data_IF_614874476753
#
_entry.id   IF_614874476753
#
_cell.length_a   1.000
_cell.length_b   1.000
_cell.length_c   1.000
_cell.angle_alpha   90.00
_cell.angle_beta   90.00
_cell.angle_gamma   90.00
#
_symmetry.space_group_name_H-M   'P 1'
#
loop_
_entity.id
_entity.type
_entity.pdbx_description
1 polymer ?
#
# COMPACT_ATOMS: atom_id res chain seq x y z
N UNK A 1 -16.08 1.84 -8.03
CA UNK A 1 -14.79 2.25 -8.52
C UNK A 1 -14.12 2.09 -8.97
N UNK A 2 -13.50 3.03 -9.90
CA UNK A 2 -12.59 2.78 -11.09
C UNK A 2 -11.76 2.43 -10.46
N UNK A 3 -10.91 1.39 -11.10
CA UNK A 3 -9.33 1.14 -10.61
C UNK A 3 -8.63 1.26 -12.17
N UNK A 4 -7.65 2.66 -11.90
CA UNK A 4 -7.13 3.31 -12.99
C UNK A 4 -5.52 2.53 -12.46
N UNK A 5 -5.11 1.21 -13.83
CA UNK A 5 -3.80 1.39 -13.57
C UNK A 5 -3.22 1.90 -14.14
N UNK A 6 -1.53 1.87 -13.64
CA UNK A 6 -0.21 2.81 -14.31
C UNK A 6 -0.73 3.01 -16.00
N UNK A 7 -1.34 1.53 -16.66
CA UNK A 7 -1.27 2.12 -18.36
C UNK A 7 -2.77 2.65 -18.51
N UNK A 8 -3.58 3.42 -17.80
CA UNK A 8 -4.74 3.83 -17.67
C UNK A 8 -5.94 3.01 -18.15
N UNK A 9 -5.81 1.48 -17.74
CA UNK A 9 -6.85 0.70 -18.37
C UNK A 9 -7.87 0.90 -17.44
N UNK A 10 -8.79 0.40 -17.93
CA UNK A 10 -10.27 0.39 -16.77
C UNK A 10 -10.85 -0.78 -17.10
N UNK A 11 -11.18 -1.82 -16.02
CA UNK A 11 -11.02 -2.74 -15.51
C UNK A 11 -12.48 -3.03 -14.97
N UNK A 12 -13.69 -3.47 -15.88
CA UNK A 12 -15.34 -3.70 -15.18
C UNK A 12 -15.34 -4.56 -14.39
N UNK A 13 -16.07 -5.00 -13.28
CA UNK A 13 -15.92 -5.74 -12.33
C UNK A 13 -17.64 -5.62 -11.17
N UNK A 14 -18.67 -6.60 -11.34
CA UNK A 14 -19.63 -6.46 -10.16
C UNK A 14 -18.98 -6.15 -8.72
N UNK A 15 -18.34 -6.48 -8.11
CA UNK A 15 -17.83 -6.68 -7.34
C UNK A 15 -16.03 -6.73 -6.92
N UNK A 16 -15.50 -5.92 -6.27
CA UNK A 16 -13.72 -5.86 -6.00
C UNK A 16 -13.60 -6.20 -4.58
N UNK A 17 -12.55 -6.81 -4.16
CA UNK A 17 -11.90 -7.04 -2.84
C UNK A 17 -10.20 -6.20 -2.99
N UNK A 18 -10.30 -6.11 -1.84
CA UNK A 18 -8.41 -5.26 -1.76
C UNK A 18 -7.67 -6.08 -0.82
N UNK A 19 -6.67 -6.60 -1.10
CA UNK A 19 -6.06 -7.23 0.01
C UNK A 19 -4.72 -6.76 -0.13
N UNK A 20 -4.81 -5.43 0.00
CA UNK A 20 -3.22 -4.46 -0.19
C UNK A 20 -2.26 -4.80 0.95
N UNK A 21 -2.45 -5.18 1.76
CA UNK A 21 -1.43 -5.69 3.03
C UNK A 21 -1.60 -4.68 3.97
N UNK A 22 -0.20 -4.26 3.96
CA UNK A 22 0.89 -3.21 4.22
C UNK A 22 1.92 -2.69 2.59
N UNK A 23 0.87 -2.87 2.08
CA UNK A 23 1.78 -1.97 0.36
C UNK A 23 1.23 -0.74 0.24
N UNK A 24 0.16 -0.40 0.84
CA UNK A 24 -0.69 0.91 0.54
C UNK A 24 0.31 2.32 1.04
N UNK A 25 1.25 3.16 0.57
CA UNK A 25 1.90 4.12 1.14
C UNK A 25 2.29 3.46 2.52
N UNK A 26 3.70 2.24 1.80
CA UNK A 26 4.38 1.41 3.06
C UNK A 26 5.65 2.09 3.28
N UNK A 27 5.68 2.38 4.56
CA UNK A 27 7.34 2.98 5.59
C UNK A 27 7.72 1.59 6.18
N UNK A 28 9.53 1.69 5.87
CA UNK A 28 9.90 0.77 6.61
C UNK A 28 10.59 2.11 7.74
N UNK A 29 10.58 1.92 8.76
CA UNK A 29 11.34 2.27 10.27
C UNK A 29 12.35 1.37 10.79
N UNK A 30 13.71 1.68 10.93
CA UNK A 30 14.68 1.33 11.55
C UNK A 30 15.05 2.41 12.20
N UNK A 31 15.20 2.21 13.86
CA UNK A 31 15.10 3.34 14.42
C UNK A 31 15.14 5.08 13.98
N UNK A 32 16.00 5.95 13.91
CA UNK A 32 15.91 6.77 13.03
C UNK A 32 15.99 7.10 11.61
N UNK A 33 16.24 6.07 10.71
CA UNK A 33 15.72 5.87 9.54
C UNK A 33 14.37 5.45 9.04
N UNK A 34 14.13 6.17 8.24
CA UNK A 34 12.94 6.13 7.23
C UNK A 34 12.72 5.80 5.86
N UNK A 35 12.28 4.72 5.44
CA UNK A 35 12.41 4.47 4.14
C UNK A 35 11.31 4.26 2.93
N UNK A 36 10.69 4.56 2.24
CA UNK A 36 9.83 3.94 0.97
C UNK A 36 10.30 2.84 0.67
N UNK A 37 8.97 1.70 1.36
CA UNK A 37 9.50 0.22 1.03
C UNK A 37 8.37 -0.90 2.05
N UNK A 38 8.07 -1.76 1.24
CA UNK A 38 7.04 -3.05 1.16
C UNK A 38 8.34 -3.93 2.25
N UNK A 39 7.13 -4.71 2.89
CA UNK A 39 8.00 -6.08 3.49
C UNK A 39 9.38 -6.41 2.61
N UNK A 40 10.54 -7.26 2.95
CA UNK A 40 11.52 -7.45 2.21
C UNK A 40 11.95 -6.85 1.15
N UNK A 41 12.27 -5.15 1.57
CA UNK A 41 12.68 -4.71 -0.14
C UNK A 41 11.56 -4.72 -1.22
N UNK A 42 10.10 -4.95 -1.36
CA UNK A 42 9.49 -4.68 -2.17
C UNK A 42 8.50 -3.51 -2.46
N UNK A 43 8.29 -3.45 -3.42
CA UNK A 43 7.32 -1.71 -3.94
C UNK A 43 6.28 -1.54 -3.47
N UNK A 44 5.84 -0.25 -3.40
CA UNK A 44 5.11 0.25 -2.47
C UNK A 44 3.58 0.58 -3.80
N UNK A 45 2.63 0.70 -2.56
CA UNK A 45 1.58 0.87 -3.81
C UNK A 45 1.45 2.78 -3.39
N UNK A 46 1.97 3.61 -4.20
CA UNK A 46 2.11 5.06 -4.04
C UNK A 46 1.06 5.57 -4.37
N UNK A 47 -0.02 5.57 -5.69
CA UNK A 47 -0.75 5.61 -6.08
C UNK A 47 -2.24 5.36 -5.80
N UNK A 48 -2.21 3.95 -5.56
CA UNK A 48 -3.33 3.58 -5.03
C UNK A 48 -3.98 4.26 -3.96
N UNK A 49 -3.59 4.41 -2.98
CA UNK A 49 -3.88 4.83 -1.56
C UNK A 49 -4.70 6.37 -2.23
N UNK A 50 -3.72 7.34 -3.03
CA UNK A 50 -4.60 8.51 -3.44
C UNK A 50 -5.90 8.23 -4.28
N UNK A 51 -6.07 7.08 -5.11
CA UNK A 51 -7.18 7.08 -5.73
C UNK A 51 -8.23 6.26 -4.88
N UNK A 52 -8.44 5.86 -3.82
CA UNK A 52 -8.98 5.53 -2.33
C UNK A 52 -9.77 6.39 -1.92
N UNK A 53 -8.48 7.88 -1.14
CA UNK A 53 -9.38 8.66 -0.92
C UNK A 53 -10.03 9.91 -1.83
N UNK A 54 -9.57 9.98 -2.76
CA UNK A 54 -10.51 10.15 -3.97
C UNK A 54 -11.92 10.12 -4.57
N UNK A 55 -11.81 8.59 -3.87
CA UNK A 55 -13.57 8.16 -4.39
C UNK A 55 -13.86 8.10 -2.93
N UNK A 56 -13.19 8.85 -1.65
CA UNK A 56 -14.26 8.96 -0.36
C UNK A 56 -14.01 7.58 0.39
N UNK A 57 -12.86 7.14 0.29
CA UNK A 57 -12.63 5.68 1.38
C UNK A 57 -11.63 6.35 1.96
N UNK A 58 -12.36 6.61 3.23
CA UNK A 58 -11.40 6.93 4.76
C UNK A 58 -9.99 5.94 4.90
N UNK A 59 -9.00 6.43 4.78
CA UNK A 59 -7.70 6.06 5.32
C UNK A 59 -6.64 6.30 6.29
N UNK A 60 -6.55 4.93 7.24
CA UNK A 60 -5.60 4.89 8.48
C UNK A 60 -4.33 4.63 8.42
N UNK A 61 -3.47 4.88 9.14
CA UNK A 61 -1.87 4.51 9.28
C UNK A 61 -1.56 3.48 10.39
N UNK A 62 -1.44 2.07 10.17
CA UNK A 62 -1.12 0.90 11.30
C UNK A 62 0.14 0.64 11.19
N UNK A 63 1.10 0.60 12.24
CA UNK A 63 2.36 0.06 12.25
C UNK A 63 2.04 -0.77 12.81
N UNK A 64 3.32 -1.86 12.03
CA UNK A 64 3.80 -3.01 13.03
C UNK A 64 4.94 -3.23 13.02
N UNK A 65 5.45 -4.24 14.12
CA UNK A 65 7.06 -4.70 14.12
C UNK A 65 7.38 -5.70 13.82
N UNK A 66 7.99 -5.88 12.90
CA UNK A 66 8.88 -7.56 13.05
C UNK A 66 10.26 -8.03 13.40
N UNK A 67 10.72 -8.67 14.16
CA UNK A 67 11.84 -8.95 15.26
C UNK A 67 12.92 -9.36 14.47
N UNK A 68 14.15 -9.23 14.49
CA UNK A 68 15.21 -9.77 14.20
C UNK A 68 15.37 -11.22 13.82
N UNK A 69 15.63 -11.10 12.23
CA UNK A 69 15.91 -12.78 12.43
C UNK A 69 17.47 -13.32 12.84
N UNK A 70 17.61 -13.99 13.41
CA UNK A 70 18.78 -14.40 14.39
C UNK A 70 19.51 -15.93 13.37
N UNK A 71 20.44 -15.94 12.73
CA UNK A 71 20.75 -17.22 12.33
C UNK A 71 22.05 -17.74 13.21
#
# INVERSE_FOLDING_TARGET
MKIDDSENLYYGAKAIILCTGTYLKGKILIGDIDYVGGPNGQRVAEHFSQSLLDNGVELMRFKTGTPARVD
#
